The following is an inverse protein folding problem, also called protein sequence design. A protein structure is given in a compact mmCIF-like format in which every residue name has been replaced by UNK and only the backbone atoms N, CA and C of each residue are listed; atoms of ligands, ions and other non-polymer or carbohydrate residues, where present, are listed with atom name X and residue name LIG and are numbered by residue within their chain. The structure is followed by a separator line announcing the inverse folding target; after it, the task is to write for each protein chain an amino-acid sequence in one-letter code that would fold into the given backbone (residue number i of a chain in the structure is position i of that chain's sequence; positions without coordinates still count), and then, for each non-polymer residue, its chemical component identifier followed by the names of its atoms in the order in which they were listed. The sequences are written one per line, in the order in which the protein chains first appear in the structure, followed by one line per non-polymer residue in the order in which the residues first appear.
data_IF_577655995772
#
_entry.id   IF_577655995772
#
_cell.length_a   1.000
_cell.length_b   1.000
_cell.length_c   1.000
_cell.angle_alpha   90.00
_cell.angle_beta   90.00
_cell.angle_gamma   90.00
#
_symmetry.space_group_name_H-M   'P 1'
#
loop_
_entity.id
_entity.type
_entity.pdbx_description
1 polymer ?
#
# COMPACT_ATOMS: atom_id res chain seq x y z
N UNK A 1 2.26 -20.42 9.84
CA UNK A 1 1.95 -19.01 9.42
C UNK A 1 3.06 -18.40 10.08
N UNK A 2 4.07 -17.92 8.89
CA UNK A 2 5.32 -16.87 9.25
C UNK A 2 4.81 -15.84 9.59
N UNK A 3 4.41 -15.03 10.96
CA UNK A 3 4.45 -14.01 11.30
C UNK A 3 5.49 -13.09 10.64
N UNK A 4 5.18 -12.34 9.86
CA UNK A 4 6.33 -11.30 9.37
C UNK A 4 7.25 -10.77 10.34
N UNK A 5 8.29 -10.23 10.74
CA UNK A 5 8.96 -9.52 11.83
C UNK A 5 8.16 -8.32 11.13
N UNK A 6 7.73 -8.03 11.89
CA UNK A 6 7.27 -6.64 12.16
C UNK A 6 7.65 -5.91 11.53
N UNK A 7 8.84 -5.90 12.28
CA UNK A 7 9.75 -4.61 12.47
C UNK A 7 10.83 -4.47 11.46
N UNK A 8 10.70 -5.89 10.27
CA UNK A 8 11.26 -5.74 8.89
C UNK A 8 10.83 -4.82 7.30
N UNK A 9 9.61 -4.45 7.92
CA UNK A 9 8.13 -4.25 6.95
C UNK A 9 7.84 -3.13 7.05
N UNK A 10 7.66 -1.64 6.48
CA UNK A 10 6.97 -0.68 7.28
C UNK A 10 6.73 0.25 5.71
N UNK A 11 5.92 0.93 5.81
CA UNK A 11 5.75 1.98 5.04
C UNK A 11 6.54 3.73 5.56
N UNK A 12 6.61 4.17 4.51
CA UNK A 12 7.69 5.61 4.89
C UNK A 12 6.86 6.29 5.42
N UNK A 13 6.37 6.05 6.44
CA UNK A 13 5.79 6.73 6.89
C UNK A 13 5.66 8.57 7.40
N UNK A 14 6.94 9.24 7.64
CA UNK A 14 7.25 10.20 8.12
C UNK A 14 7.11 10.93 6.58
N UNK A 15 7.07 10.58 5.21
CA UNK A 15 7.49 10.95 4.40
C UNK A 15 6.11 11.96 3.97
N UNK A 16 6.58 12.81 2.46
CA UNK A 16 5.02 13.73 1.60
C UNK A 16 4.33 12.14 0.99
N UNK A 17 5.46 10.95 0.74
CA UNK A 17 4.95 10.29 0.09
C UNK A 17 3.66 9.19 0.71
N UNK A 18 3.55 8.95 1.60
CA UNK A 18 2.71 8.84 2.99
C UNK A 18 1.81 9.32 2.73
N UNK A 19 1.91 10.62 3.36
CA UNK A 19 0.38 11.39 3.21
C UNK A 19 -0.31 11.51 1.61
N UNK A 20 0.61 11.74 0.42
CA UNK A 20 -0.36 11.11 -0.49
C UNK A 20 -0.81 10.36 -0.72
N UNK A 21 -0.18 9.25 -0.20
CA UNK A 21 -0.95 7.90 -0.21
C UNK A 21 -1.69 7.89 0.52
N UNK A 22 -1.90 8.58 1.69
CA UNK A 22 -3.62 8.26 2.41
C UNK A 22 -4.66 9.22 1.78
N UNK A 23 -4.38 10.42 0.87
CA UNK A 23 -5.34 11.14 -0.06
C UNK A 23 -5.62 10.27 -0.78
N UNK A 24 -4.62 9.74 -1.79
CA UNK A 24 -5.53 8.81 -2.70
C UNK A 24 -6.19 7.76 -2.16
N UNK A 25 -5.61 6.87 -1.18
CA UNK A 25 -6.63 5.99 -0.68
C UNK A 25 -7.90 6.55 -0.18
N UNK A 26 -8.28 7.65 0.70
CA UNK A 26 -9.21 7.81 1.12
C UNK A 26 -10.11 8.64 -0.01
N UNK A 27 -9.33 9.31 -1.27
CA UNK A 27 -10.30 9.70 -2.02
C UNK A 27 -11.15 8.46 -3.25
N UNK A 28 -10.36 7.24 -3.13
CA UNK A 28 -11.00 6.34 -3.99
C UNK A 28 -11.77 4.98 -2.97
N UNK A 29 -11.27 5.09 -1.96
CA UNK A 29 -11.50 4.14 -1.16
C UNK A 29 -12.75 4.43 -0.48
N UNK A 30 -14.15 3.45 -0.57
CA UNK A 30 -15.61 3.03 -0.47
C UNK A 30 -15.53 2.25 0.87
N UNK A 31 -14.11 1.94 1.86
CA UNK A 31 -13.82 0.79 3.04
C UNK A 31 -14.98 2.32 3.94
N UNK A 32 -15.42 1.72 5.22
CA UNK A 32 -15.54 2.46 6.21
C UNK A 32 -14.91 2.10 7.22
N UNK A 33 -13.35 2.09 7.08
CA UNK A 33 -12.51 1.24 8.03
C UNK A 33 -11.05 2.18 7.78
N UNK A 34 -10.46 2.69 8.72
CA UNK A 34 -9.46 3.83 8.83
C UNK A 34 -8.05 2.56 8.23
N UNK A 35 -7.62 3.53 7.24
CA UNK A 35 -6.30 3.16 6.41
C UNK A 35 -4.98 2.37 7.64
N UNK A 36 -5.32 2.88 8.55
CA UNK A 36 -4.53 2.66 10.34
C UNK A 36 -4.94 1.31 10.74
N UNK A 37 -6.07 1.04 10.44
CA UNK A 37 -6.10 -0.52 10.41
C UNK A 37 -5.73 -1.73 9.39
N UNK A 38 -5.26 -1.13 8.46
CA UNK A 38 -5.18 -1.83 6.78
C UNK A 38 -3.68 -1.62 6.60
N UNK A 39 -2.98 -1.18 7.24
CA UNK A 39 -1.53 -0.84 6.88
C UNK A 39 -0.71 -2.30 6.62
N UNK A 40 -0.99 -3.36 7.87
CA UNK A 40 -0.12 -3.80 8.02
C UNK A 40 -0.64 -5.72 7.24
N UNK A 41 -2.05 -5.55 6.85
CA UNK A 41 -2.44 -6.24 6.09
C UNK A 41 -2.05 -6.24 4.16
N UNK A 42 -1.98 -4.84 4.11
CA UNK A 42 -1.26 -4.62 2.69
C UNK A 42 -0.01 -4.63 2.44
N UNK A 43 0.88 -4.22 3.28
CA UNK A 43 2.40 -5.08 3.61
C UNK A 43 2.03 -6.02 3.10
N UNK A 44 1.77 -7.20 4.39
CA UNK A 44 1.89 -8.66 4.06
C UNK A 44 1.01 -8.71 3.28
N UNK A 45 0.29 -8.47 2.25
CA UNK A 45 -0.49 -8.67 1.15
C UNK A 45 0.57 -8.91 -0.29
N UNK A 46 1.29 -7.31 0.18
CA UNK A 46 2.24 -6.98 -0.67
C UNK A 46 3.52 -7.95 -0.83
N UNK A 47 3.93 -8.38 0.35
CA UNK A 47 5.41 -9.14 0.51
C UNK A 47 4.67 -10.73 0.38
N UNK A 48 3.55 -11.04 0.40
CA UNK A 48 3.21 -12.62 0.14
C UNK A 48 3.07 -12.85 -1.30
N UNK A 49 2.89 -12.08 -2.05
CA UNK A 49 2.67 -11.77 -3.29
C UNK A 49 4.06 -11.76 -4.13
N UNK A 50 5.12 -11.05 -3.69
CA UNK A 50 6.67 -11.07 -4.10
C UNK A 50 6.26 -9.55 -5.53
N UNK A 51 5.02 -8.77 -4.54
CA UNK A 51 4.78 -7.34 -4.93
C UNK A 51 4.98 -6.56 -4.56
N UNK A 52 4.88 -5.23 -5.49
CA UNK A 52 5.10 -3.23 -4.72
C UNK A 52 3.96 -3.09 -5.09
N UNK A 53 3.20 -3.83 -5.44
CA UNK A 53 0.93 -2.56 -5.27
C UNK A 53 -0.08 -3.53 -4.68
N UNK A 54 -0.77 -2.84 -4.12
CA UNK A 54 -2.17 -3.34 -3.90
C UNK A 54 -3.71 -2.73 -4.97
N UNK A 55 -4.29 -3.88 -4.89
CA UNK A 55 -5.47 -4.03 -5.97
C UNK A 55 -6.22 -3.18 -4.76
N UNK A 56 -7.36 -1.81 -4.55
CA UNK A 56 -8.76 -1.32 -4.27
C UNK A 56 -9.14 -2.25 -5.34
N UNK A 57 -10.42 -2.87 -5.77
CA UNK A 57 -11.36 -3.69 -6.05
C UNK A 57 -12.62 -2.90 -6.33
N UNK A 58 -13.16 -2.73 -7.62
CA UNK A 58 -14.42 -1.62 -7.88
C UNK A 58 -15.55 -2.03 -6.76
N UNK A 59 -15.82 -2.92 -6.50
CA UNK A 59 -16.65 -2.96 -5.44
C UNK A 59 -16.32 -2.43 -4.08
N UNK A 60 -15.03 -2.06 -3.84
CA UNK A 60 -14.32 -1.39 -2.61
C UNK A 60 -13.93 0.24 -3.25
N UNK A 61 -14.20 0.84 -3.77
CA UNK A 61 -14.00 1.79 -4.63
C UNK A 61 -15.52 2.75 -4.56
N UNK A 62 -15.25 3.91 -4.73
CA UNK A 62 -16.26 4.66 -5.06
C UNK A 62 -16.69 5.30 -6.06
N UNK A 63 -15.81 4.90 -7.33
CA UNK A 63 -16.26 4.99 -8.19
C UNK A 63 -16.34 3.28 -9.52
N UNK A 64 -16.20 2.86 -8.74
CA UNK A 64 -16.27 1.25 -9.42
C UNK A 64 -15.63 0.77 -10.17
N UNK A 65 -14.31 1.20 -9.66
CA UNK A 65 -12.74 0.95 -10.63
C UNK A 65 -11.83 0.50 -10.17
N UNK A 66 -11.07 -0.46 -10.48
CA UNK A 66 -10.12 -1.12 -9.85
C UNK A 66 -8.94 -0.08 -9.68
N UNK A 67 -8.61 0.45 -8.86
CA UNK A 67 -7.63 1.46 -8.20
C UNK A 67 -6.41 0.31 -8.23
N UNK A 68 -5.16 0.64 -8.71
CA UNK A 68 -3.80 0.16 -8.13
C UNK A 68 -2.48 1.23 -7.39
N UNK A 69 -2.51 0.67 -6.21
CA UNK A 69 -1.65 1.67 -6.00
C UNK A 69 -0.23 0.84 -5.50
N UNK A 70 0.99 1.81 -6.29
CA UNK A 70 2.41 0.90 -6.18
C UNK A 70 3.39 1.55 -5.42
N UNK A 71 4.31 0.79 -4.99
CA UNK A 71 5.25 1.29 -3.75
C UNK A 71 6.46 1.10 -4.47
N UNK A 72 7.87 2.05 -4.70
CA UNK A 72 9.07 1.72 -4.99
C UNK A 72 9.51 1.01 -3.30
N UNK A 73 9.57 -0.07 -3.54
CA UNK A 73 10.66 -0.89 -2.28
C UNK A 73 12.07 -0.51 -2.29
N UNK A 74 12.85 0.13 -1.00
CA UNK A 74 14.30 0.51 -0.39
C UNK A 74 14.74 -0.19 0.81
N UNK A 75 15.65 -0.98 1.01
CA UNK A 75 16.62 -1.70 1.85
C UNK A 75 17.39 -0.18 2.10
N UNK A 76 17.91 0.13 3.57
CA UNK A 76 18.38 0.97 4.28
C UNK A 76 19.90 0.17 4.11
N UNK A 77 20.98 0.77 3.77
CA UNK A 77 22.02 0.39 3.86
C UNK A 77 22.71 0.29 5.21
N UNK A 78 22.44 0.98 5.87
CA UNK A 78 22.92 0.55 7.60
C UNK A 78 21.75 -0.81 8.14
N UNK A 79 20.86 -0.98 7.24
CA UNK A 79 19.87 -2.70 7.85
C UNK A 79 19.22 -3.00 7.02
N UNK A 80 19.84 -4.02 6.32
CA UNK A 80 19.37 -5.35 4.91
C UNK A 80 18.40 -5.75 5.24
N UNK A 81 18.17 -5.44 7.23
CA UNK A 81 16.67 -6.93 7.10
C UNK A 81 15.31 -5.61 6.90
N UNK A 82 15.40 -4.27 6.44
CA UNK A 82 14.41 -3.62 6.53
C UNK A 82 14.06 -3.36 5.17
N UNK A 83 12.80 -3.33 4.85
CA UNK A 83 11.86 -3.28 3.78
C UNK A 83 11.22 -1.96 3.94
N UNK A 84 11.50 -0.88 3.29
CA UNK A 84 11.05 0.47 3.49
C UNK A 84 9.87 0.12 2.00
N UNK A 85 8.44 0.71 1.85
CA UNK A 85 7.66 0.70 0.64
C UNK A 85 7.37 2.48 1.05
N UNK A 86 8.12 2.67 -0.03
CA UNK A 86 7.43 4.20 -0.35
C UNK A 86 6.62 4.58 -1.60
N UNK A 87 5.04 5.16 -1.71
CA UNK A 87 4.06 5.43 -2.16
C UNK A 87 4.90 6.36 -3.36
N UNK A 88 4.32 5.49 -4.79
CA UNK A 88 4.93 6.27 -5.99
C UNK A 88 3.83 6.79 -6.74
N UNK A 89 2.34 6.49 -6.25
CA UNK A 89 1.33 6.67 -7.30
C UNK A 89 -0.03 5.80 -7.24
N UNK A 90 -0.78 6.13 -7.75
CA UNK A 90 -1.94 5.40 -8.30
C UNK A 90 -2.40 5.45 -9.33
N UNK A 91 -2.66 4.32 -10.54
CA UNK A 91 -3.64 4.28 -11.69
C UNK A 91 -5.03 3.37 -11.42
N UNK A 92 -6.03 3.73 -12.43
CA UNK A 92 -7.27 3.12 -12.37
C UNK A 92 -7.43 2.50 -14.02
N UNK A 93 -7.74 1.49 -14.15
CA UNK A 93 -8.41 1.23 -15.71
C UNK A 93 -9.89 1.95 -15.81
N UNK A 94 -9.82 2.36 -16.65
CA UNK A 94 -11.13 2.66 -17.56
C UNK A 94 -11.76 1.42 -17.80
N UNK A 95 -12.90 0.83 -17.78
CA UNK A 95 -14.06 -0.28 -18.25
C UNK A 95 -14.24 0.55 -19.53
N UNK A 96 -14.00 0.15 -20.66
CA UNK A 96 -14.19 0.41 -21.75
C UNK A 96 -16.04 0.01 -22.57
#
# INVERSE_FOLDING_TARGET
MNKLNQHEVQFDYFSSNYDQFEKDFYKYSALNIPLTFLTDDILSLMVNNNSNFFRLTANKSKDKRDHYFFFKVQTPLENKMVRIFQYTGHKFINQK
#
